data_IF_818614741648
#
_entry.id   IF_818614741648
#
_cell.length_a   1.000
_cell.length_b   1.000
_cell.length_c   1.000
_cell.angle_alpha   90.00
_cell.angle_beta   90.00
_cell.angle_gamma   90.00
#
_symmetry.space_group_name_H-M   'P 1'
#
loop_
_entity.id
_entity.type
_entity.pdbx_description
1 polymer ?
#
# COMPACT_ATOMS: atom_id res chain seq x y z
N UNK A 1 -7.57 -6.42 -36.54
CA UNK A 1 -7.05 -7.29 -35.34
C UNK A 1 -6.09 -6.66 -34.83
N UNK A 2 -4.66 -7.16 -35.44
CA UNK A 2 -3.44 -6.34 -35.04
C UNK A 2 -3.36 -5.22 -34.43
N UNK A 3 -3.74 -4.17 -35.60
CA UNK A 3 -3.93 -2.94 -34.72
C UNK A 3 -4.51 -2.62 -32.97
N UNK A 4 -5.82 -3.44 -33.00
CA UNK A 4 -6.70 -3.43 -31.84
C UNK A 4 -5.82 -3.45 -30.78
N UNK A 5 -4.48 -5.36 -30.94
CA UNK A 5 -3.96 -5.50 -29.96
C UNK A 5 -2.99 -4.49 -29.80
N UNK A 6 -2.17 -3.83 -30.91
CA UNK A 6 -1.16 -2.99 -30.23
C UNK A 6 -1.80 -1.99 -29.35
N UNK A 7 -2.90 -1.27 -29.97
CA UNK A 7 -3.61 -0.19 -28.84
C UNK A 7 -3.81 -0.78 -27.27
N UNK A 8 -4.36 -1.94 -27.42
CA UNK A 8 -4.88 -2.36 -25.84
C UNK A 8 -3.41 -3.05 -25.09
N UNK A 9 -2.48 -3.20 -25.92
CA UNK A 9 -0.88 -3.45 -25.51
C UNK A 9 -0.71 -1.92 -24.88
N UNK A 10 -0.30 -0.46 -25.59
CA UNK A 10 -0.35 0.51 -25.49
C UNK A 10 -0.92 1.15 -24.65
N UNK A 11 -1.95 0.88 -23.96
CA UNK A 11 -3.00 0.97 -22.43
C UNK A 11 -2.76 0.47 -21.41
N UNK A 12 -2.72 -0.69 -22.05
CA UNK A 12 -1.77 -1.45 -20.88
C UNK A 12 -0.17 -0.93 -19.99
N UNK A 13 0.37 -1.09 -21.11
CA UNK A 13 1.53 -0.46 -20.77
C UNK A 13 2.00 1.04 -19.88
N UNK A 14 1.22 1.84 -20.15
CA UNK A 14 0.59 3.05 -19.79
C UNK A 14 -0.01 3.51 -19.07
N UNK A 15 -0.66 2.66 -18.57
CA UNK A 15 -1.53 2.13 -17.28
C UNK A 15 -0.65 1.31 -16.07
N UNK A 16 0.41 0.90 -16.42
CA UNK A 16 1.15 -0.31 -15.75
C UNK A 16 2.02 0.84 -15.16
N UNK A 17 2.54 1.74 -15.80
CA UNK A 17 3.37 2.61 -16.15
C UNK A 17 3.15 3.64 -15.09
N UNK A 18 2.47 4.65 -15.01
CA UNK A 18 1.48 5.57 -14.56
C UNK A 18 1.06 4.62 -13.03
N UNK A 19 0.75 3.50 -12.86
CA UNK A 19 0.10 2.83 -11.33
C UNK A 19 1.58 2.77 -10.44
N UNK A 20 2.85 2.52 -11.23
CA UNK A 20 4.07 2.73 -10.33
C UNK A 20 4.74 4.26 -10.20
N UNK A 21 4.52 4.88 -11.40
CA UNK A 21 4.94 6.16 -10.95
C UNK A 21 3.96 6.78 -9.93
N UNK A 22 2.46 7.08 -9.84
CA UNK A 22 1.95 7.21 -8.57
C UNK A 22 2.26 6.75 -7.54
N UNK A 23 1.96 4.90 -7.51
CA UNK A 23 3.23 4.19 -6.09
C UNK A 23 4.32 4.96 -5.65
N UNK A 24 5.40 5.58 -6.37
CA UNK A 24 6.20 5.83 -5.94
C UNK A 24 6.27 7.33 -5.52
N UNK A 25 4.91 8.01 -6.28
CA UNK A 25 5.18 9.18 -5.64
C UNK A 25 4.18 9.49 -4.21
N UNK A 26 3.85 8.66 -4.37
CA UNK A 26 2.78 8.55 -2.66
C UNK A 26 3.76 8.37 -1.73
N UNK A 27 4.81 6.92 -2.03
CA UNK A 27 5.87 7.16 -0.79
C UNK A 27 6.48 7.88 -0.62
N UNK A 28 6.66 8.70 -1.34
CA UNK A 28 8.32 9.39 -1.51
C UNK A 28 7.52 10.68 -0.95
N UNK A 29 6.04 11.29 -1.07
CA UNK A 29 5.33 12.32 -0.48
C UNK A 29 4.36 12.15 0.95
N UNK A 30 4.89 10.72 1.44
CA UNK A 30 4.15 10.49 2.82
C UNK A 30 2.27 10.70 2.83
N UNK A 31 2.19 10.04 1.46
CA UNK A 31 0.93 9.76 1.52
C UNK A 31 0.46 8.48 2.28
N UNK A 32 1.06 7.95 2.30
CA UNK A 32 1.42 6.35 3.28
C UNK A 32 1.05 6.32 4.43
N UNK A 33 1.66 7.84 5.06
CA UNK A 33 2.17 8.21 6.96
C UNK A 33 0.92 8.20 7.50
N UNK A 34 -0.52 8.45 7.26
CA UNK A 34 -1.65 8.72 7.59
C UNK A 34 -2.25 7.37 7.96
N UNK A 35 -1.81 6.48 7.26
CA UNK A 35 -3.29 5.26 7.14
C UNK A 35 -3.13 4.49 8.26
N UNK A 36 -1.73 4.65 9.57
CA UNK A 36 -2.70 4.58 10.96
C UNK A 36 -3.72 5.38 11.58
N UNK A 37 -3.82 6.78 11.31
CA UNK A 37 -4.55 7.51 11.71
C UNK A 37 -6.30 7.59 10.99
N UNK A 38 -6.08 7.46 9.45
CA UNK A 38 -7.58 6.65 9.50
C UNK A 38 -8.07 5.37 9.59
N UNK A 39 -7.00 4.64 9.85
CA UNK A 39 -8.08 3.26 10.55
C UNK A 39 -8.32 3.41 11.88
N UNK A 40 -7.92 4.84 12.54
CA UNK A 40 -8.56 4.96 13.90
C UNK A 40 -9.64 5.64 13.63
N UNK A 41 -10.30 6.33 12.78
CA UNK A 41 -10.97 6.98 12.82
C UNK A 41 -12.49 6.33 12.46
N UNK A 42 -12.59 5.15 12.22
CA UNK A 42 -13.72 4.38 12.59
C UNK A 42 -14.11 4.22 14.23
N UNK A 43 -13.40 4.13 15.16
CA UNK A 43 -13.55 4.45 16.45
C UNK A 43 -13.53 5.27 17.00
N UNK A 44 -15.40 5.76 17.67
CA UNK A 44 -15.49 6.72 18.14
C UNK A 44 -15.16 7.06 19.51
N UNK A 45 -15.38 8.15 20.03
CA UNK A 45 -15.68 8.40 21.49
C UNK A 45 -16.01 7.44 22.57
N UNK A 46 -17.45 6.55 22.12
CA UNK A 46 -17.55 5.58 22.93
C UNK A 46 -16.97 3.91 22.95
N UNK A 47 -15.83 3.86 21.14
CA UNK A 47 -15.62 2.43 21.58
C UNK A 47 -14.19 3.22 21.37
N UNK A 48 -13.00 1.75 22.31
CA UNK A 48 -11.97 2.00 22.70
C UNK A 48 -11.66 1.39 21.03
N UNK A 49 -9.78 2.07 20.64
CA UNK A 49 -9.13 1.44 19.65
C UNK A 49 -9.23 0.04 20.04
N UNK A 50 -9.03 -0.76 19.43
CA UNK A 50 -8.58 -2.40 19.41
C UNK A 50 -6.71 -2.36 19.99
N UNK A 51 -6.37 -3.67 20.67
CA UNK A 51 -5.30 -3.97 21.15
C UNK A 51 -4.65 -4.94 19.59
N UNK A 52 -3.99 -4.68 18.78
CA UNK A 52 -3.28 -5.57 17.75
C UNK A 52 -2.85 -7.25 18.90
N UNK A 53 -3.69 -8.01 18.92
CA UNK A 53 -2.89 -9.63 19.23
C UNK A 53 -1.86 -10.20 18.10
N UNK A 54 -1.93 -9.96 17.11
CA UNK A 54 -1.93 -11.10 16.16
C UNK A 54 -0.41 -10.20 16.27
N UNK A 55 0.95 -10.54 16.13
CA UNK A 55 2.35 -9.87 15.88
C UNK A 55 3.29 -10.91 14.96
N UNK A 56 3.78 -10.66 13.89
CA UNK A 56 4.64 -10.89 13.62
C UNK A 56 6.39 -11.52 15.04
N UNK A 57 6.77 -12.70 15.06
CA UNK A 57 8.01 -13.16 15.66
C UNK A 57 9.15 -12.28 15.32
N UNK A 58 9.75 -11.39 16.30
CA UNK A 58 10.92 -10.66 15.92
C UNK A 58 12.26 -11.10 16.16
N UNK A 59 11.79 -11.99 16.75
CA UNK A 59 13.13 -12.93 18.54
C UNK A 59 13.21 -14.22 17.28
N UNK A 60 13.30 -13.92 16.15
CA UNK A 60 13.68 -14.95 15.29
C UNK A 60 15.32 -14.33 14.48
N UNK A 61 15.61 -12.87 13.98
CA UNK A 61 16.52 -12.42 13.45
C UNK A 61 18.23 -12.58 14.37
N UNK A 62 17.98 -12.63 15.49
CA UNK A 62 19.12 -12.02 16.55
C UNK A 62 20.33 -13.09 16.38
N UNK A 63 19.67 -14.19 15.99
CA UNK A 63 20.73 -15.73 16.42
C UNK A 63 21.71 -15.83 15.36
N UNK A 64 22.13 -15.12 14.34
CA UNK A 64 23.61 -16.06 13.28
C UNK A 64 23.96 -14.39 12.88
N UNK A 65 25.01 -14.19 13.93
CA UNK A 65 26.23 -13.48 13.42
C UNK A 65 27.36 -14.84 14.23
#
# INVERSE_FOLDING_TARGET
MTLVYGIVWIVMAAFAVSAVAALVWAIQHGQMERFASAARSIFDEEEPVGRPTDAFPTSGLERRS
#
